data_IF_836934226659
#
_entry.id   IF_836934226659
#
_cell.length_a   1.000
_cell.length_b   1.000
_cell.length_c   1.000
_cell.angle_alpha   90.00
_cell.angle_beta   90.00
_cell.angle_gamma   90.00
#
_symmetry.space_group_name_H-M   'P 1'
#
loop_
_entity.id
_entity.type
_entity.pdbx_description
1 polymer ?
#
# COMPACT_ATOMS: atom_id res chain seq x y z
N UNK A 1 -28.82 2.77 17.73
CA UNK A 1 -28.42 1.91 16.65
C UNK A 1 -28.99 3.01 15.44
N UNK A 2 -29.32 3.92 15.68
CA UNK A 2 -29.69 5.17 14.37
C UNK A 2 -28.50 6.23 13.89
N UNK A 3 -27.49 5.95 14.67
CA UNK A 3 -26.34 6.90 14.28
C UNK A 3 -25.27 5.75 13.39
N UNK A 4 -25.08 4.59 13.99
CA UNK A 4 -24.42 4.10 13.27
C UNK A 4 -25.29 3.80 11.59
N UNK A 5 -26.26 3.33 11.53
CA UNK A 5 -27.27 3.53 10.14
C UNK A 5 -26.38 4.57 9.49
N UNK A 6 -27.06 5.86 9.90
CA UNK A 6 -26.37 7.25 9.14
C UNK A 6 -24.84 6.89 8.48
N UNK A 7 -24.19 7.21 9.96
CA UNK A 7 -22.73 6.84 9.16
C UNK A 7 -22.56 5.54 7.95
N UNK A 8 -23.21 4.46 8.03
CA UNK A 8 -22.74 3.75 6.88
C UNK A 8 -23.23 4.47 5.98
N UNK A 9 -24.91 4.67 5.54
CA UNK A 9 -24.90 5.54 4.72
C UNK A 9 -24.23 6.72 4.37
N UNK A 10 -23.59 7.27 4.78
CA UNK A 10 -23.00 8.52 4.69
C UNK A 10 -21.71 7.88 4.30
N UNK A 11 -21.10 7.21 4.60
CA UNK A 11 -19.87 6.67 4.30
C UNK A 11 -20.20 5.77 2.97
N UNK A 12 -21.07 5.30 2.75
CA UNK A 12 -21.52 4.45 1.15
C UNK A 12 -21.38 5.62 0.12
N UNK A 13 -22.09 6.61 0.41
CA UNK A 13 -22.44 8.30 -0.41
C UNK A 13 -20.83 8.24 -0.56
N UNK A 14 -20.10 8.77 0.40
CA UNK A 14 -19.01 9.20 0.11
C UNK A 14 -17.74 8.27 -0.48
N UNK A 15 -18.01 6.88 -0.62
CA UNK A 15 -17.46 6.17 -0.86
C UNK A 15 -17.27 5.50 -2.60
N UNK A 16 -18.86 5.87 -2.67
CA UNK A 16 -19.66 5.13 -3.73
C UNK A 16 -19.32 6.66 -5.14
N UNK A 17 -19.62 7.46 -4.72
CA UNK A 17 -19.74 8.89 -5.73
C UNK A 17 -18.00 9.28 -6.84
N UNK A 18 -17.15 8.85 -5.92
CA UNK A 18 -15.99 8.94 -6.02
C UNK A 18 -15.42 7.71 -7.04
N UNK A 19 -16.31 6.72 -6.65
CA UNK A 19 -16.16 5.73 -7.88
C UNK A 19 -16.72 5.22 -9.02
N UNK A 20 -18.22 6.19 -9.12
CA UNK A 20 -19.18 5.88 -9.93
C UNK A 20 -19.23 7.25 -10.81
N UNK A 21 -18.23 8.19 -10.37
CA UNK A 21 -17.95 9.38 -11.12
C UNK A 21 -17.02 8.70 -12.41
N UNK A 22 -15.33 8.55 -12.07
CA UNK A 22 -14.59 7.70 -12.85
C UNK A 22 -15.00 6.73 -13.70
N UNK A 23 -16.46 5.95 -12.93
CA UNK A 23 -17.04 4.95 -14.50
C UNK A 23 -17.91 6.05 -15.23
N UNK A 24 -18.77 6.52 -14.74
CA UNK A 24 -19.53 7.36 -15.78
C UNK A 24 -18.73 8.20 -16.82
N UNK A 25 -17.66 8.88 -16.60
CA UNK A 25 -17.25 9.71 -17.00
C UNK A 25 -15.89 9.00 -18.16
N UNK A 26 -15.77 8.05 -17.84
CA UNK A 26 -15.14 6.30 -18.46
C UNK A 26 -15.21 6.66 -20.43
N UNK A 27 -16.15 7.53 -20.65
CA UNK A 27 -16.33 7.34 -22.14
C UNK A 27 -16.06 8.18 -23.04
N UNK A 28 -15.70 9.37 -22.86
CA UNK A 28 -15.29 10.94 -23.51
C UNK A 28 -14.63 11.65 -23.17
N UNK A 29 -13.79 11.75 -22.15
CA UNK A 29 -12.13 12.11 -21.93
C UNK A 29 -10.87 11.98 -21.73
N UNK A 30 -10.95 11.77 -23.35
CA UNK A 30 -8.81 11.01 -23.17
C UNK A 30 -8.13 12.14 -22.44
N UNK A 31 -8.20 12.18 -20.90
CA UNK A 31 -7.01 12.69 -19.75
C UNK A 31 -5.81 12.58 -20.90
N UNK A 32 -5.45 14.30 -21.16
CA UNK A 32 -4.60 14.25 -21.44
C UNK A 32 -3.14 13.32 -21.38
N UNK A 33 -2.36 12.60 -22.56
CA UNK A 33 -1.64 11.59 -22.23
C UNK A 33 -0.32 11.79 -20.68
N UNK A 34 -0.09 12.93 -20.66
CA UNK A 34 0.66 13.63 -19.95
C UNK A 34 0.33 13.37 -18.33
N UNK A 35 -0.94 13.80 -18.25
CA UNK A 35 -2.21 13.37 -17.33
C UNK A 35 -2.63 11.71 -16.38
N UNK A 36 -2.59 11.31 -18.26
CA UNK A 36 -2.86 9.96 -17.00
C UNK A 36 -1.54 9.07 -16.94
N UNK A 37 -0.37 9.06 -17.10
CA UNK A 37 0.73 9.15 -17.20
C UNK A 37 0.84 9.57 -15.73
N UNK A 38 0.89 11.20 -15.01
CA UNK A 38 0.99 11.01 -13.92
C UNK A 38 0.09 10.57 -13.09
N UNK A 39 -1.17 10.34 -13.41
CA UNK A 39 -1.69 9.47 -12.14
C UNK A 39 -1.14 8.05 -12.24
N UNK A 40 -0.79 7.38 -13.31
CA UNK A 40 -0.45 6.10 -13.26
C UNK A 40 0.44 5.86 -12.18
N UNK A 41 1.56 6.72 -11.96
CA UNK A 41 2.62 6.66 -11.04
C UNK A 41 2.16 7.33 -9.70
N UNK A 42 1.31 7.57 -9.42
CA UNK A 42 0.67 8.10 -7.89
C UNK A 42 0.36 6.88 -6.84
N UNK A 43 0.03 6.12 -7.65
CA UNK A 43 -0.26 4.77 -6.66
C UNK A 43 1.10 4.13 -6.50
N UNK A 44 2.08 3.98 -7.05
CA UNK A 44 3.09 3.18 -6.80
C UNK A 44 4.00 4.17 -5.76
N UNK A 45 3.97 5.57 -6.19
CA UNK A 45 5.15 6.60 -5.37
C UNK A 45 4.47 6.24 -3.90
N UNK A 46 2.74 6.64 -4.06
CA UNK A 46 2.36 7.17 -2.53
C UNK A 46 2.40 5.46 -1.87
N UNK A 47 2.69 4.24 -2.68
CA UNK A 47 3.00 2.95 -1.64
C UNK A 47 4.76 3.13 -0.98
N UNK A 48 5.37 3.29 -2.05
CA UNK A 48 7.12 3.72 -1.71
C UNK A 48 7.04 4.65 -0.33
N UNK A 49 6.21 5.86 -0.23
CA UNK A 49 6.49 6.92 0.69
C UNK A 49 5.36 6.06 1.71
N UNK A 50 4.52 5.83 1.69
CA UNK A 50 4.14 4.81 2.96
C UNK A 50 4.86 3.82 3.92
N UNK A 51 5.60 2.50 2.64
CA UNK A 51 6.48 1.51 3.14
C UNK A 51 7.87 1.86 3.93
N UNK A 52 8.37 2.87 3.48
CA UNK A 52 9.78 3.48 3.83
C UNK A 52 9.70 4.08 4.90
N UNK A 53 8.86 4.83 5.51
CA UNK A 53 8.68 5.16 7.04
C UNK A 53 7.70 4.60 7.86
N UNK A 54 6.86 3.31 7.04
CA UNK A 54 6.02 2.25 8.04
C UNK A 54 7.04 1.16 8.76
N UNK A 55 8.33 1.00 7.61
CA UNK A 55 9.46 0.24 8.50
C UNK A 55 10.69 0.54 9.12
N UNK A 56 10.78 1.56 8.80
CA UNK A 56 11.44 2.43 10.21
C UNK A 56 10.78 2.73 11.43
N UNK A 57 9.61 3.21 11.15
CA UNK A 57 8.86 3.36 12.75
C UNK A 57 7.82 1.90 13.01
N UNK A 58 8.18 1.09 13.04
CA UNK A 58 7.92 0.00 13.64
C UNK A 58 8.24 -0.61 14.26
N UNK A 59 9.82 -0.67 14.62
CA UNK A 59 10.29 -1.34 15.85
C UNK A 59 11.24 -0.26 16.14
N UNK A 60 10.89 0.92 16.99
CA UNK A 60 11.82 1.90 17.35
C UNK A 60 12.94 1.47 18.45
N UNK A 61 13.35 0.19 18.88
CA UNK A 61 14.26 -0.43 19.89
C UNK A 61 15.39 -0.72 18.82
N UNK A 62 14.73 -1.50 17.68
CA UNK A 62 16.03 -2.06 16.54
C UNK A 62 15.68 -1.74 15.39
N UNK A 63 15.80 -0.39 14.64
CA UNK A 63 15.80 -0.72 13.30
C UNK A 63 16.54 -1.49 12.53
N UNK A 64 17.35 -1.83 12.79
CA UNK A 64 18.29 -2.91 12.12
C UNK A 64 17.07 -4.67 11.59
N UNK A 65 16.09 -4.72 12.35
CA UNK A 65 15.04 -5.72 12.36
C UNK A 65 14.50 -5.47 10.74
N UNK A 66 13.89 -3.92 10.69
CA UNK A 66 13.22 -3.67 9.40
C UNK A 66 13.96 -3.37 8.23
N UNK A 67 15.13 -2.87 8.34
CA UNK A 67 16.47 -3.18 7.36
C UNK A 67 16.16 -4.37 6.92
N UNK A 68 16.47 -5.62 7.81
CA UNK A 68 17.21 -6.83 6.82
C UNK A 68 15.51 -7.52 6.32
N UNK A 69 14.21 -7.06 6.90
CA UNK A 69 13.23 -7.76 6.53
C UNK A 69 12.85 -6.60 4.98
N UNK A 70 13.14 -5.53 4.52
CA UNK A 70 12.76 -4.87 3.49
C UNK A 70 13.72 -5.22 2.44
N UNK A 71 15.29 -5.80 2.89
CA UNK A 71 16.28 -5.84 2.08
C UNK A 71 15.64 -7.77 1.18
N UNK A 72 15.31 -8.26 2.68
CA UNK A 72 14.69 -10.02 2.36
C UNK A 72 13.58 -9.70 1.26
N UNK A 73 13.11 -8.86 1.47
CA UNK A 73 11.39 -8.43 0.61
C UNK A 73 11.73 -8.11 -0.79
N UNK A 74 12.61 -6.72 -1.15
CA UNK A 74 13.14 -6.75 -1.98
C UNK A 74 13.56 -7.22 -2.80
N UNK A 75 14.65 -8.02 -2.31
CA UNK A 75 15.53 -9.32 -3.43
C UNK A 75 14.75 -9.93 -3.51
N UNK A 76 14.29 -11.31 -2.51
CA UNK A 76 13.34 -11.82 -3.04
C UNK A 76 11.93 -11.85 -4.06
N UNK A 77 11.14 -10.91 -4.14
CA UNK A 77 10.46 -10.11 -4.88
C UNK A 77 11.09 -9.82 -6.11
N UNK A 78 12.05 -9.08 -6.57
CA UNK A 78 12.39 -9.52 -7.77
C UNK A 78 12.53 -10.98 -7.90
N UNK A 79 12.80 -12.17 -7.89
CA UNK A 79 13.05 -13.15 -8.45
C UNK A 79 11.90 -14.14 -8.62
N UNK A 80 10.68 -13.53 -8.10
CA UNK A 80 9.33 -14.36 -8.28
C UNK A 80 8.58 -13.04 -7.95
N UNK A 81 7.08 -13.23 -9.04
CA UNK A 81 6.38 -12.47 -9.24
C UNK A 81 5.04 -12.84 -8.48
N UNK A 82 5.17 -13.34 -7.08
CA UNK A 82 4.15 -13.05 -6.19
C UNK A 82 4.25 -12.80 -4.95
N UNK A 83 3.16 -12.25 -4.65
CA UNK A 83 3.47 -11.18 -3.39
C UNK A 83 3.53 -12.16 -1.71
N UNK A 84 3.03 -13.30 -1.39
CA UNK A 84 2.47 -14.18 -0.61
C UNK A 84 4.00 -14.13 -0.27
N UNK A 85 4.93 -15.65 -0.74
CA UNK A 85 6.35 -15.80 -0.23
C UNK A 85 6.91 -14.32 -0.05
N UNK A 86 7.16 -13.48 -0.83
CA UNK A 86 8.13 -11.96 -0.26
C UNK A 86 7.92 -11.78 1.00
N UNK A 87 6.30 -11.76 1.36
CA UNK A 87 5.89 -10.95 2.71
C UNK A 87 5.90 -12.27 4.01
N UNK A 88 5.85 -13.33 3.60
CA UNK A 88 5.82 -14.33 4.81
C UNK A 88 7.19 -14.43 5.29
N UNK A 89 8.89 -14.43 3.81
CA UNK A 89 9.89 -14.40 4.54
C UNK A 89 10.07 -13.02 4.92
N UNK A 90 9.65 -12.01 4.49
CA UNK A 90 10.00 -10.94 5.22
C UNK A 90 9.65 -11.02 6.36
N UNK A 91 8.63 -10.94 7.30
CA UNK A 91 7.96 -11.42 8.31
C UNK A 91 8.92 -12.21 9.35
N UNK A 92 9.44 -13.35 8.87
CA UNK A 92 10.01 -14.42 9.35
C UNK A 92 11.30 -14.20 9.46
N UNK A 93 12.32 -13.29 8.33
CA UNK A 93 13.05 -12.38 9.07
C UNK A 93 13.51 -11.53 9.83
N UNK A 94 12.49 -10.14 10.01
CA UNK A 94 12.07 -9.86 10.70
C UNK A 94 12.13 -10.32 12.42
N UNK A 95 11.46 -10.90 12.25
CA UNK A 95 11.23 -12.02 13.72
C UNK A 95 12.06 -13.09 14.12
N UNK A 96 13.22 -13.42 13.33
CA UNK A 96 13.99 -14.04 13.69
C UNK A 96 14.91 -12.80 14.44
N UNK A 97 15.71 -11.76 13.35
CA UNK A 97 16.21 -10.21 14.22
C UNK A 97 15.42 -9.89 15.25
N UNK A 98 14.57 -9.83 15.34
CA UNK A 98 13.91 -9.53 16.96
C UNK A 98 14.06 -10.39 18.51
N UNK A 99 14.00 -11.81 17.97
CA UNK A 99 14.23 -13.06 18.90
C UNK A 99 15.41 -12.94 18.86
N UNK A 100 16.68 -12.94 18.30
CA UNK A 100 17.76 -13.33 18.55
C UNK A 100 19.03 -12.05 18.88
N UNK A 101 18.24 -10.66 18.41
CA UNK A 101 18.65 -9.80 19.78
C UNK A 101 17.80 -9.06 20.40
#
# INVERSE_FOLDING_TARGET
MSKVIILILGMMIVTYLPRLIPFLMGNQKELPEKFNKFLSYIPATALGALILPGVFNATPDKPIAGIVGILFAIGYSWYKGGIILPVIGAILSTFIVLVAF
#
